data_IF_725511961501
#
_entry.id   IF_725511961501
#
_cell.length_a   1.000
_cell.length_b   1.000
_cell.length_c   1.000
_cell.angle_alpha   90.00
_cell.angle_beta   90.00
_cell.angle_gamma   90.00
#
_symmetry.space_group_name_H-M   'P 1'
#
loop_
_entity.id
_entity.type
_entity.pdbx_description
1 polymer ?
#
# COMPACT_ATOMS: atom_id res chain seq x y z
N UNK A 1 -20.73 83.34 -33.78
CA UNK A 1 -21.79 82.87 -32.84
C UNK A 1 -22.46 82.95 -34.46
N UNK A 2 -23.19 81.84 -34.96
CA UNK A 2 -24.19 81.21 -34.30
C UNK A 2 -23.56 79.87 -34.31
N UNK A 3 -24.40 78.67 -33.46
CA UNK A 3 -25.51 78.81 -32.47
C UNK A 3 -25.40 77.07 -31.49
N UNK A 4 -25.46 76.92 -30.42
CA UNK A 4 -25.92 76.12 -29.77
C UNK A 4 -27.09 74.72 -30.45
N UNK A 5 -26.83 73.50 -30.08
CA UNK A 5 -27.47 72.18 -29.81
C UNK A 5 -27.02 71.19 -28.92
N UNK A 6 -28.08 70.17 -28.30
CA UNK A 6 -27.88 70.24 -26.73
C UNK A 6 -27.50 68.85 -26.58
N UNK A 7 -27.00 68.91 -25.73
CA UNK A 7 -26.45 67.10 -25.57
C UNK A 7 -27.35 66.47 -24.82
N UNK A 8 -27.90 65.86 -25.34
CA UNK A 8 -29.12 64.17 -25.48
C UNK A 8 -28.48 63.16 -24.29
N UNK A 9 -28.44 63.09 -23.25
CA UNK A 9 -27.91 61.59 -22.62
C UNK A 9 -29.32 60.30 -23.28
N UNK A 10 -27.89 59.42 -23.61
CA UNK A 10 -28.92 58.17 -23.34
C UNK A 10 -28.48 57.38 -22.07
N UNK A 11 -29.74 56.95 -21.10
CA UNK A 11 -29.81 55.98 -19.92
C UNK A 11 -29.54 54.72 -20.69
N UNK A 12 -28.08 54.61 -19.60
CA UNK A 12 -27.70 52.70 -19.90
C UNK A 12 -28.28 52.18 -18.86
N UNK A 13 -29.06 51.01 -19.56
CA UNK A 13 -29.79 49.67 -18.70
C UNK A 13 -28.61 48.83 -18.93
N UNK A 14 -28.07 48.37 -17.69
CA UNK A 14 -27.10 47.33 -17.14
C UNK A 14 -28.14 45.88 -17.27
N UNK A 15 -28.06 45.19 -17.93
CA UNK A 15 -28.60 44.13 -18.38
C UNK A 15 -27.24 43.24 -17.43
N UNK A 16 -27.86 42.52 -16.01
CA UNK A 16 -27.34 41.24 -15.85
C UNK A 16 -27.23 39.99 -16.48
N UNK A 17 -26.67 39.57 -16.93
CA UNK A 17 -25.91 38.23 -17.32
C UNK A 17 -25.18 37.81 -16.09
N UNK A 18 -26.69 36.52 -15.63
CA UNK A 18 -25.92 35.56 -14.95
C UNK A 18 -25.13 34.41 -15.82
N UNK A 19 -23.92 34.32 -15.97
CA UNK A 19 -22.93 32.95 -15.93
C UNK A 19 -23.17 31.76 -15.54
N UNK A 20 -23.65 30.91 -15.33
CA UNK A 20 -24.02 29.58 -15.26
C UNK A 20 -22.75 28.85 -15.22
N UNK A 21 -21.56 28.75 -14.39
CA UNK A 21 -20.58 27.71 -14.61
C UNK A 21 -21.32 26.07 -14.38
N UNK A 22 -21.40 25.25 -15.04
CA UNK A 22 -21.61 23.97 -14.84
C UNK A 22 -20.13 23.14 -14.69
N UNK A 23 -20.36 22.83 -12.81
CA UNK A 23 -19.16 21.96 -12.79
C UNK A 23 -19.32 20.21 -12.96
N UNK A 24 -18.93 20.03 -14.33
CA UNK A 24 -18.66 18.25 -14.57
C UNK A 24 -18.05 17.56 -13.14
N UNK A 25 -18.20 16.98 -12.19
CA UNK A 25 -17.75 16.50 -11.48
C UNK A 25 -17.23 14.78 -12.16
N UNK A 26 -15.88 14.92 -12.76
CA UNK A 26 -15.71 13.77 -13.24
C UNK A 26 -15.25 12.72 -12.23
N UNK A 27 -15.90 11.96 -11.83
CA UNK A 27 -15.68 11.02 -11.44
C UNK A 27 -14.50 9.97 -11.84
N UNK A 28 -13.51 10.26 -10.85
CA UNK A 28 -11.80 9.17 -11.04
C UNK A 28 -12.05 7.97 -10.29
N UNK A 29 -13.14 6.64 -11.25
CA UNK A 29 -12.93 5.88 -10.77
C UNK A 29 -11.61 5.24 -11.11
N UNK A 30 -10.91 4.49 -10.00
CA UNK A 30 -9.53 4.14 -10.17
C UNK A 30 -10.04 2.84 -10.58
N UNK A 31 -9.64 2.03 -11.52
CA UNK A 31 -9.59 0.69 -12.46
C UNK A 31 -8.79 -0.05 -11.35
N UNK A 32 -9.94 -0.84 -11.28
CA UNK A 32 -9.20 -2.47 -9.80
C UNK A 32 -7.85 -2.46 -10.50
N UNK A 33 -6.40 -1.99 -9.85
CA UNK A 33 -5.47 -2.17 -10.69
C UNK A 33 -5.12 -3.93 -9.50
N UNK A 34 -4.73 -4.61 -10.78
CA UNK A 34 -4.16 -6.05 -10.64
C UNK A 34 -2.91 -6.36 -10.21
N UNK A 35 -3.12 -6.43 -8.63
CA UNK A 35 -1.69 -6.91 -8.89
C UNK A 35 -1.41 -8.38 -8.83
N UNK A 36 -0.09 -8.85 -8.88
CA UNK A 36 0.39 -9.96 -9.27
C UNK A 36 -0.13 -10.96 -7.86
N UNK A 37 -0.22 -12.17 -7.94
CA UNK A 37 -0.57 -12.89 -6.89
C UNK A 37 0.83 -13.01 -6.11
N UNK A 38 0.82 -13.66 -4.54
CA UNK A 38 1.56 -13.99 -3.30
C UNK A 38 3.15 -14.28 -4.44
N UNK A 39 3.12 -15.66 -5.12
CA UNK A 39 3.66 -16.45 -5.87
C UNK A 39 4.67 -15.73 -6.76
N UNK A 40 3.93 -14.78 -8.18
CA UNK A 40 4.29 -14.43 -8.94
C UNK A 40 4.57 -12.81 -8.47
N UNK A 41 4.81 -12.03 -7.48
CA UNK A 41 4.90 -11.10 -6.49
C UNK A 41 6.55 -11.61 -5.47
N UNK A 42 6.69 -12.87 -5.66
CA UNK A 42 7.90 -13.48 -4.59
C UNK A 42 9.28 -12.49 -5.28
N UNK A 43 9.87 -11.98 -3.73
CA UNK A 43 10.97 -10.91 -4.41
C UNK A 43 12.66 -11.67 -5.15
N UNK A 44 12.33 -12.81 -4.52
CA UNK A 44 13.43 -13.38 -4.83
C UNK A 44 13.36 -13.87 -6.54
N UNK A 45 11.88 -14.31 -6.64
CA UNK A 45 11.56 -14.64 -8.46
C UNK A 45 12.32 -13.35 -9.33
N UNK A 46 11.48 -12.25 -8.35
CA UNK A 46 11.49 -11.18 -9.39
C UNK A 46 12.91 -10.50 -9.60
N UNK A 47 13.81 -10.87 -8.68
CA UNK A 47 15.35 -10.41 -8.78
C UNK A 47 15.54 -9.46 -8.03
N UNK A 48 14.70 -8.67 -7.12
CA UNK A 48 15.24 -7.73 -6.18
C UNK A 48 16.29 -6.83 -5.71
N UNK A 49 17.07 -6.12 -6.29
CA UNK A 49 18.33 -5.86 -5.52
C UNK A 49 19.66 -6.83 -5.88
N UNK A 50 19.78 -8.17 -6.71
CA UNK A 50 20.22 -8.93 -7.16
C UNK A 50 21.23 -7.93 -8.20
N UNK A 51 22.51 -8.19 -7.89
CA UNK A 51 23.37 -7.45 -8.96
C UNK A 51 24.70 -6.21 -8.46
N UNK A 52 25.81 -6.02 -9.10
CA UNK A 52 26.37 -5.18 -8.79
C UNK A 52 26.67 -4.65 -9.80
N UNK A 53 25.84 -2.95 -10.28
CA UNK A 53 24.90 -2.78 -9.58
C UNK A 53 23.43 -3.50 -9.87
N UNK A 54 22.36 -3.94 -9.10
CA UNK A 54 21.50 -3.79 -9.67
C UNK A 54 21.08 -3.53 -10.88
N UNK A 55 20.11 -4.26 -11.73
CA UNK A 55 19.06 -3.61 -12.84
C UNK A 55 18.30 -2.61 -12.10
N UNK A 56 17.79 -1.48 -13.13
CA UNK A 56 17.63 -0.42 -13.11
C UNK A 56 16.24 -0.58 -12.83
N UNK A 57 15.40 -1.37 -13.64
CA UNK A 57 13.54 -1.66 -13.62
C UNK A 57 13.88 -2.63 -11.73
N UNK A 58 15.00 -2.93 -11.45
CA UNK A 58 14.74 -4.01 -10.30
C UNK A 58 15.61 -3.21 -9.13
N UNK A 59 15.83 -2.04 -8.85
CA UNK A 59 16.80 -1.19 -8.17
C UNK A 59 15.79 -0.51 -7.38
N UNK A 60 15.65 -0.76 -6.16
CA UNK A 60 14.83 -0.27 -4.77
C UNK A 60 15.56 0.59 -4.23
N UNK A 61 14.64 1.95 -3.70
CA UNK A 61 15.03 3.43 -3.53
C UNK A 61 14.16 3.93 -2.17
N UNK A 62 14.85 4.71 -1.52
CA UNK A 62 14.04 5.41 -0.64
C UNK A 62 13.62 6.63 -1.52
N UNK A 63 14.45 7.44 -2.13
CA UNK A 63 14.41 9.20 -2.82
C UNK A 63 13.51 8.74 -3.66
N UNK A 64 12.70 7.54 -4.78
CA UNK A 64 11.85 7.75 -5.54
C UNK A 64 10.70 7.09 -5.38
N UNK A 65 10.68 6.62 -3.73
CA UNK A 65 9.11 5.92 -3.34
C UNK A 65 8.92 4.65 -3.63
N UNK A 66 10.17 4.24 -4.44
CA UNK A 66 9.68 2.75 -4.93
C UNK A 66 9.80 1.58 -4.10
N UNK A 67 10.66 2.08 -2.79
CA UNK A 67 10.52 0.76 -1.66
C UNK A 67 9.11 1.05 -1.29
N UNK A 68 8.02 1.41 -1.63
CA UNK A 68 6.82 1.07 -0.67
C UNK A 68 5.71 1.19 -1.60
N UNK A 69 6.11 0.97 -2.95
CA UNK A 69 5.13 0.70 -4.53
C UNK A 69 4.97 -0.90 -4.45
N UNK A 70 4.14 -1.42 -4.90
CA UNK A 70 4.25 -2.90 -4.86
C UNK A 70 4.38 -3.40 -6.13
N UNK A 71 5.16 -4.24 -6.85
CA UNK A 71 5.38 -5.40 -5.47
C UNK A 71 6.94 -4.97 -4.84
N UNK A 72 7.73 -4.68 -5.39
CA UNK A 72 8.92 -3.78 -4.49
C UNK A 72 8.69 -3.75 -2.65
N UNK A 73 7.91 -3.68 -2.27
CA UNK A 73 7.46 -3.41 -1.15
C UNK A 73 7.82 -5.12 -0.81
N UNK A 74 7.44 -5.97 -1.24
CA UNK A 74 7.76 -7.23 -0.53
C UNK A 74 8.96 -7.26 -0.01
N UNK A 75 10.05 -6.88 -1.07
CA UNK A 75 11.60 -6.84 -0.40
C UNK A 75 12.16 -5.72 0.41
N UNK A 76 11.31 -4.92 0.62
CA UNK A 76 11.68 -3.13 1.03
C UNK A 76 11.61 -3.55 2.48
N UNK A 77 10.49 -4.09 2.76
CA UNK A 77 10.20 -4.46 4.73
C UNK A 77 11.03 -5.26 5.38
N UNK A 78 11.43 -6.80 4.75
CA UNK A 78 12.37 -7.47 4.78
C UNK A 78 13.73 -7.03 5.10
N UNK A 79 14.32 -6.32 4.38
CA UNK A 79 15.37 -5.79 3.90
C UNK A 79 15.61 -4.03 4.31
N UNK A 80 14.93 -3.52 4.98
CA UNK A 80 14.48 -1.40 5.32
C UNK A 80 15.80 -1.17 5.89
N UNK A 81 16.94 -1.91 6.66
CA UNK A 81 17.81 -1.23 6.96
C UNK A 81 19.25 -0.94 5.91
N UNK A 82 18.49 -1.59 4.56
CA UNK A 82 19.78 -1.48 3.52
C UNK A 82 19.15 0.40 2.44
N UNK A 83 17.98 0.66 3.32
CA UNK A 83 17.50 1.74 1.72
C UNK A 83 17.40 3.11 3.11
N UNK A 84 17.58 2.87 4.23
CA UNK A 84 17.90 4.32 5.59
C UNK A 84 18.47 4.13 6.46
N UNK A 85 19.14 4.82 7.04
CA UNK A 85 19.47 4.69 8.79
C UNK A 85 18.69 4.54 9.51
N UNK A 86 19.30 3.10 10.40
CA UNK A 86 18.76 2.59 11.60
C UNK A 86 19.65 2.24 12.54
N UNK A 87 19.35 2.33 13.41
CA UNK A 87 19.57 1.86 14.71
C UNK A 87 19.61 -0.34 15.13
N UNK A 88 20.84 -0.13 15.85
CA UNK A 88 20.43 -1.38 16.13
C UNK A 88 19.96 -1.41 17.60
N UNK A 89 19.23 -2.21 17.86
CA UNK A 89 18.09 -2.21 19.36
C UNK A 89 18.90 -3.67 19.70
N UNK A 90 19.71 -3.49 20.97
CA UNK A 90 19.66 -4.84 21.75
C UNK A 90 19.14 -5.72 22.35
N UNK A 91 19.34 -6.77 22.29
CA UNK A 91 18.30 -7.99 23.11
C UNK A 91 18.58 -8.27 24.05
N UNK A 92 19.95 -7.18 24.68
CA UNK A 92 20.15 -7.30 26.22
C UNK A 92 21.59 -8.54 25.58
N UNK A 93 22.33 -8.56 27.14
CA UNK A 93 23.44 -9.45 27.30
C UNK A 93 22.88 -11.05 27.68
N UNK A 94 21.53 -11.22 28.31
CA UNK A 94 21.03 -12.57 28.51
C UNK A 94 20.98 -13.26 27.52
N UNK A 95 21.28 -14.90 27.89
CA UNK A 95 20.50 -15.55 26.88
C UNK A 95 19.19 -15.76 26.25
N UNK A 96 19.36 -16.16 24.59
CA UNK A 96 17.92 -16.03 24.43
C UNK A 96 16.98 -17.35 25.19
N UNK A 97 15.56 -17.19 25.54
CA UNK A 97 14.96 -17.78 26.30
C UNK A 97 14.18 -19.09 24.81
N UNK A 98 14.05 -19.88 24.92
CA UNK A 98 13.61 -20.83 23.66
C UNK A 98 12.49 -20.69 23.84
N UNK A 99 11.08 -20.53 23.32
CA UNK A 99 9.59 -20.84 23.54
C UNK A 99 9.77 -22.22 23.48
N UNK A 100 8.56 -22.86 24.25
CA UNK A 100 8.21 -24.05 24.37
C UNK A 100 7.50 -24.38 23.21
N UNK A 101 7.45 -25.58 22.02
CA UNK A 101 6.89 -25.33 21.15
C UNK A 101 6.06 -26.76 21.03
N UNK A 102 4.92 -26.86 20.86
CA UNK A 102 3.92 -27.58 20.46
C UNK A 102 3.29 -27.94 18.81
N UNK A 103 4.31 -27.79 18.07
CA UNK A 103 3.97 -28.05 16.67
C UNK A 103 2.68 -28.88 16.21
N UNK A 104 1.85 -28.02 15.64
CA UNK A 104 0.34 -28.65 14.85
C UNK A 104 0.76 -28.90 13.17
N UNK A 105 0.24 -30.13 12.80
CA UNK A 105 0.59 -30.19 11.51
C UNK A 105 -0.49 -29.82 10.43
N UNK A 106 -1.31 -29.92 11.78
CA UNK A 106 -3.33 -29.31 10.97
C UNK A 106 -3.67 -28.11 10.62
N UNK A 107 -2.40 -27.15 10.87
CA UNK A 107 -3.04 -25.93 11.26
C UNK A 107 -3.08 -25.63 9.33
N UNK A 108 -2.51 -26.21 8.47
CA UNK A 108 -2.59 -25.44 6.93
C UNK A 108 -4.31 -26.48 6.36
N UNK A 109 -4.47 -26.70 7.31
CA UNK A 109 -6.09 -27.87 6.99
C UNK A 109 -7.20 -26.53 7.47
N UNK A 110 -7.37 -26.06 8.57
CA UNK A 110 -8.23 -25.11 9.68
C UNK A 110 -8.89 -24.24 8.79
N UNK A 111 -10.09 -24.31 8.33
CA UNK A 111 -11.08 -23.57 7.41
C UNK A 111 -11.86 -22.72 8.43
N UNK A 112 -12.04 -21.35 7.72
CA UNK A 112 -12.59 -20.24 8.15
C UNK A 112 -13.38 -19.16 7.03
N UNK A 113 -14.16 -18.64 7.46
CA UNK A 113 -14.78 -17.47 6.44
C UNK A 113 -14.11 -15.90 6.83
N UNK A 114 -12.91 -15.52 5.86
CA UNK A 114 -12.60 -14.19 6.34
C UNK A 114 -14.03 -13.27 6.97
N UNK A 115 -13.41 -11.88 7.18
CA UNK A 115 -14.36 -10.86 7.79
C UNK A 115 -15.12 -10.41 6.39
N UNK A 116 -16.10 -10.29 6.27
CA UNK A 116 -16.34 -9.42 4.64
C UNK A 116 -16.22 -10.01 3.84
N UNK A 117 -16.08 -11.67 3.72
CA UNK A 117 -16.32 -12.71 2.30
C UNK A 117 -17.46 -13.59 2.86
N UNK A 118 -17.66 -14.52 1.80
CA UNK A 118 -18.91 -15.49 1.57
C UNK A 118 -18.38 -16.72 1.52
N UNK A 119 -17.36 -16.76 1.03
CA UNK A 119 -16.02 -17.83 0.50
C UNK A 119 -15.41 -18.29 1.96
N UNK A 120 -15.28 -19.55 2.40
CA UNK A 120 -14.39 -20.03 3.29
C UNK A 120 -13.13 -20.33 2.63
N UNK A 121 -12.36 -20.38 3.34
CA UNK A 121 -10.49 -20.65 3.12
C UNK A 121 -9.65 -21.23 4.24
N UNK A 122 -9.14 -22.33 3.66
CA UNK A 122 -8.00 -22.44 4.96
C UNK A 122 -7.18 -21.90 5.44
N UNK A 123 -6.31 -21.95 6.34
CA UNK A 123 -5.02 -21.49 6.95
C UNK A 123 -4.14 -20.96 5.99
N UNK A 124 -3.63 -22.11 5.42
CA UNK A 124 -2.73 -22.06 4.44
C UNK A 124 -2.79 -20.52 3.22
N UNK A 125 -4.30 -21.34 2.56
CA UNK A 125 -4.84 -20.14 1.38
C UNK A 125 -4.59 -19.06 1.58
N UNK A 126 -5.07 -18.74 3.21
CA UNK A 126 -5.15 -17.26 3.76
C UNK A 126 -3.48 -16.87 4.12
N UNK A 127 -2.73 -17.26 4.30
CA UNK A 127 -0.76 -16.52 3.71
C UNK A 127 -0.60 -16.03 2.78
N UNK A 128 -1.34 -16.97 1.28
CA UNK A 128 -0.88 -17.00 0.25
C UNK A 128 -1.65 -15.54 0.05
N UNK A 129 -3.09 -15.11 0.09
CA UNK A 129 -4.10 -14.15 -0.14
C UNK A 129 -3.69 -13.63 0.06
N UNK A 130 -2.94 -13.23 1.51
CA UNK A 130 -2.73 -11.82 2.18
C UNK A 130 -1.52 -11.36 2.32
N UNK A 131 -0.38 -12.16 1.41
CA UNK A 131 1.06 -11.89 1.09
C UNK A 131 1.90 -12.02 2.54
N UNK A 132 1.57 -12.93 2.98
CA UNK A 132 2.06 -13.30 4.77
C UNK A 132 3.66 -13.59 4.23
N UNK A 133 4.39 -12.75 5.07
CA UNK A 133 5.77 -13.02 5.49
C UNK A 133 6.40 -14.18 6.44
N UNK A 134 5.81 -13.75 7.38
CA UNK A 134 5.67 -14.42 8.79
C UNK A 134 4.85 -14.42 9.74
N UNK A 135 3.95 -15.26 10.63
CA UNK A 135 3.39 -15.50 11.49
C UNK A 135 3.90 -16.75 12.71
N UNK A 136 3.43 -16.62 13.99
CA UNK A 136 3.68 -17.39 14.68
C UNK A 136 2.26 -17.41 16.02
N UNK A 137 1.57 -18.19 15.99
CA UNK A 137 0.81 -18.36 17.12
C UNK A 137 1.29 -18.81 18.64
N UNK A 138 1.05 -17.90 19.60
CA UNK A 138 1.29 -18.17 20.52
C UNK A 138 -0.14 -18.55 21.25
N UNK A 139 0.00 -19.74 22.38
CA UNK A 139 -1.54 -20.47 22.60
C UNK A 139 -0.94 -20.36 23.90
N UNK A 140 -2.01 -19.69 25.28
CA UNK A 140 -1.79 -19.79 26.81
C UNK A 140 -1.93 -20.86 27.31
N UNK A 141 -1.95 -22.23 26.73
CA UNK A 141 -1.82 -23.65 27.52
C UNK A 141 -0.18 -24.34 27.09
N UNK A 142 0.30 -23.62 26.97
CA UNK A 142 1.89 -24.23 26.28
C UNK A 142 2.49 -23.83 27.86
N UNK A 143 2.12 -23.08 28.81
CA UNK A 143 2.85 -22.78 29.94
C UNK A 143 2.40 -23.53 31.22
N UNK A 144 1.94 -24.93 31.83
CA UNK A 144 1.57 -25.75 32.13
C UNK A 144 2.95 -26.06 32.64
N UNK A 145 4.27 -25.77 33.42
CA UNK A 145 4.91 -26.46 34.34
C UNK A 145 4.08 -27.93 35.22
#
# INVERSE_FOLDING_TARGET
MPDLHPCCKPIARFTTVLLTSLLASTAYGAAPSTFPDSAASDPAKLGWMVGSPPPADRTVRFEDGSYFQFPAMRWSVSNFRQLMPTINVSRGSGSPVALPRALRKDLDEVSFVPLGATQAMTWEQSLAATYTDGIVVLHPRQHRL
#
